data_IF_061154844936
#
_entry.id   IF_061154844936
#
_cell.length_a   1.000
_cell.length_b   1.000
_cell.length_c   1.000
_cell.angle_alpha   90.00
_cell.angle_beta   90.00
_cell.angle_gamma   90.00
#
_symmetry.space_group_name_H-M   'P 1'
#
loop_
_entity.id
_entity.type
_entity.pdbx_description
1 polymer ?
#
# COMPACT_ATOMS: atom_id res chain seq x y z
N UNK A 1 20.36 -4.54 3.60
CA UNK A 1 20.40 -5.70 3.47
C UNK A 1 19.58 -6.71 2.24
N UNK A 2 18.45 -6.18 1.86
CA UNK A 2 17.82 -7.36 0.82
C UNK A 2 18.44 -7.08 -0.30
N UNK A 3 19.02 -5.26 -0.94
CA UNK A 3 19.82 -4.80 -1.93
C UNK A 3 20.60 -5.14 -2.36
N UNK A 4 21.84 -5.79 -1.48
CA UNK A 4 23.00 -6.23 -1.30
C UNK A 4 22.99 -8.04 -1.66
N UNK A 5 21.85 -8.37 -1.09
CA UNK A 5 21.89 -9.98 -1.09
C UNK A 5 21.18 -10.89 -2.42
N UNK A 6 20.06 -10.02 -2.90
CA UNK A 6 19.16 -10.24 -3.59
C UNK A 6 18.59 -9.10 -4.35
N UNK A 7 19.13 -7.64 -4.71
CA UNK A 7 18.70 -6.90 -5.54
C UNK A 7 17.50 -6.15 -5.32
N UNK A 8 16.66 -6.51 -4.36
CA UNK A 8 15.23 -5.84 -3.56
C UNK A 8 15.61 -5.16 -3.27
N UNK A 9 14.93 -3.84 -3.71
CA UNK A 9 14.96 -2.80 -2.76
C UNK A 9 13.72 -2.03 -2.00
N UNK A 10 14.02 -1.49 -1.13
CA UNK A 10 12.32 -1.78 0.07
C UNK A 10 12.69 -0.08 0.46
N UNK A 11 11.27 0.64 0.29
CA UNK A 11 10.95 1.77 1.23
C UNK A 11 9.72 1.81 1.55
N UNK A 12 9.69 2.73 2.76
CA UNK A 12 8.65 3.01 3.79
C UNK A 12 7.75 4.27 3.89
N UNK A 13 6.54 4.48 3.47
CA UNK A 13 6.24 5.99 3.52
C UNK A 13 4.79 5.91 4.77
N UNK A 14 5.25 6.98 5.58
CA UNK A 14 4.45 7.22 6.86
C UNK A 14 4.46 7.94 7.48
N UNK A 15 3.22 8.99 8.34
CA UNK A 15 3.19 10.06 8.68
C UNK A 15 4.00 10.33 9.82
N UNK A 16 4.10 11.66 10.43
CA UNK A 16 5.20 12.37 11.51
C UNK A 16 6.47 12.81 11.03
N UNK A 17 6.78 12.26 9.30
CA UNK A 17 7.90 13.29 8.83
C UNK A 17 7.78 13.78 7.83
N UNK A 18 7.97 15.13 7.53
CA UNK A 18 8.12 15.65 6.55
C UNK A 18 7.91 15.08 4.68
N UNK A 19 6.77 15.58 4.39
CA UNK A 19 6.66 14.58 2.62
C UNK A 19 7.80 14.92 1.65
N UNK A 20 8.64 15.79 1.90
CA UNK A 20 9.83 16.22 0.75
C UNK A 20 10.97 15.34 0.82
N UNK A 21 11.45 15.10 2.75
CA UNK A 21 12.12 14.43 2.44
C UNK A 21 11.89 12.39 2.57
N UNK A 22 10.77 12.77 2.74
CA UNK A 22 10.72 10.83 2.65
C UNK A 22 10.48 10.65 1.38
N UNK A 23 9.96 11.43 0.39
CA UNK A 23 9.82 11.60 -0.94
C UNK A 23 11.68 11.20 -1.76
N UNK A 24 12.41 11.72 -1.30
CA UNK A 24 13.65 11.52 -1.58
C UNK A 24 14.36 10.77 -1.28
N UNK A 25 13.72 10.48 0.28
CA UNK A 25 14.56 8.94 0.96
C UNK A 25 14.19 7.91 0.03
N UNK A 26 12.92 7.85 -0.61
CA UNK A 26 12.19 7.00 -1.33
C UNK A 26 12.67 6.63 -2.47
N UNK A 27 13.45 7.99 -3.25
CA UNK A 27 13.73 8.30 -4.54
C UNK A 27 15.27 7.52 -4.33
N UNK A 28 15.88 7.84 -3.30
CA UNK A 28 17.39 7.05 -3.33
C UNK A 28 17.39 5.52 -3.00
N UNK A 29 16.24 5.10 -2.46
CA UNK A 29 16.21 3.42 -2.05
C UNK A 29 15.90 2.91 -3.60
N UNK A 30 15.43 3.42 -4.68
CA UNK A 30 15.43 3.03 -5.99
C UNK A 30 16.63 2.30 -6.92
N UNK A 31 16.47 1.40 -7.65
CA UNK A 31 16.90 0.65 -8.33
C UNK A 31 17.68 2.07 -9.45
N UNK A 32 18.75 2.18 -9.90
CA UNK A 32 19.42 3.05 -10.93
C UNK A 32 18.35 3.29 -11.84
N UNK A 33 16.63 2.28 -12.67
CA UNK A 33 15.95 2.83 -13.31
C UNK A 33 15.18 3.13 -12.68
N UNK A 34 15.00 3.48 -11.44
CA UNK A 34 13.87 4.16 -10.48
C UNK A 34 12.98 3.21 -10.00
N UNK A 35 13.29 2.02 -9.88
CA UNK A 35 12.52 1.33 -9.72
C UNK A 35 12.86 0.65 -7.87
N UNK A 36 11.13 0.50 -7.19
CA UNK A 36 11.14 0.21 -6.03
C UNK A 36 10.66 -0.90 -5.83
N UNK A 37 11.11 -2.11 -5.04
CA UNK A 37 10.23 -3.31 -5.23
C UNK A 37 9.14 -3.96 -4.24
N UNK A 38 9.68 -3.52 -3.01
CA UNK A 38 8.43 -3.14 -1.85
C UNK A 38 8.44 -1.97 -1.40
N UNK A 39 7.19 -1.73 -0.71
CA UNK A 39 7.15 -0.72 -0.19
C UNK A 39 6.19 -0.95 0.84
N UNK A 40 6.51 -0.37 2.02
CA UNK A 40 5.28 -0.17 3.09
C UNK A 40 5.12 0.62 3.35
N UNK A 41 3.74 0.95 3.81
CA UNK A 41 3.20 2.25 3.51
C UNK A 41 1.32 2.54 4.68
N UNK A 42 1.69 3.17 4.84
CA UNK A 42 0.09 3.71 5.96
C UNK A 42 -0.70 4.83 4.96
N UNK A 43 -2.12 3.93 5.25
CA UNK A 43 -3.20 4.66 4.00
C UNK A 43 -2.89 6.06 4.14
N UNK A 44 -3.32 6.80 4.60
CA UNK A 44 -2.93 8.53 4.30
C UNK A 44 -2.22 8.95 4.04
N UNK A 45 -0.71 8.54 4.18
CA UNK A 45 0.23 9.04 3.81
C UNK A 45 0.68 8.54 2.30
N UNK A 46 0.54 7.39 1.79
CA UNK A 46 0.47 6.32 0.73
C UNK A 46 -0.70 7.04 -0.20
N UNK A 47 -2.02 7.58 0.09
CA UNK A 47 -2.95 8.57 -0.59
C UNK A 47 -2.63 9.90 -0.87
N UNK A 48 -1.69 10.02 -0.09
CA UNK A 48 -0.93 12.00 -0.38
C UNK A 48 -0.35 11.83 -1.29
N UNK A 49 0.77 10.74 -2.09
CA UNK A 49 2.13 10.55 -2.71
C UNK A 49 1.18 10.20 -3.88
N UNK A 50 -0.02 9.04 -3.71
CA UNK A 50 -0.30 8.78 -4.87
C UNK A 50 -1.33 10.13 -5.70
N UNK A 51 -1.93 10.79 -5.05
CA UNK A 51 -2.83 11.78 -5.44
C UNK A 51 -2.27 13.31 -4.52
N UNK A 52 -1.39 14.33 -5.33
CA UNK A 52 -1.47 15.38 -4.95
C UNK A 52 -2.45 16.30 -5.34
N UNK A 53 -3.05 16.37 -3.79
CA UNK A 53 -4.36 17.81 -4.01
C UNK A 53 -3.81 19.25 -4.50
N UNK A 54 -2.99 19.41 -5.19
CA UNK A 54 -2.62 20.81 -5.19
C UNK A 54 -2.78 21.06 -6.80
N UNK A 55 -3.51 22.08 -7.35
CA UNK A 55 -3.88 22.49 -8.65
C UNK A 55 -3.13 21.99 -9.65
N UNK A 56 -2.06 21.49 -9.49
CA UNK A 56 -1.03 20.56 -10.98
C UNK A 56 -1.19 19.13 -10.07
N UNK A 57 -2.24 18.29 -10.45
CA UNK A 57 -2.29 16.67 -9.64
C UNK A 57 -0.99 15.96 -10.21
N UNK A 58 0.38 16.19 -9.83
CA UNK A 58 1.35 15.44 -9.92
C UNK A 58 1.23 14.14 -9.27
N UNK A 59 1.23 13.31 -9.84
CA UNK A 59 1.57 11.96 -9.06
C UNK A 59 2.76 11.90 -8.54
N UNK A 60 2.88 11.55 -7.22
CA UNK A 60 4.63 11.49 -6.70
C UNK A 60 4.30 10.36 -6.82
N UNK A 61 4.17 9.31 -6.50
CA UNK A 61 4.24 7.41 -6.94
C UNK A 61 3.82 6.87 -7.62
N UNK A 62 4.30 6.22 -8.14
CA UNK A 62 3.48 5.42 -9.45
C UNK A 62 3.39 4.20 -8.75
N UNK A 63 1.85 3.31 -8.75
CA UNK A 63 2.08 1.79 -8.29
C UNK A 63 0.79 1.25 -9.47
N UNK A 64 0.67 1.54 -10.97
CA UNK A 64 -0.02 0.75 -11.50
C UNK A 64 1.04 -0.65 -11.78
N UNK A 65 2.13 -0.91 -11.21
CA UNK A 65 3.05 -2.00 -11.88
C UNK A 65 2.72 -2.82 -10.89
N UNK A 66 2.10 -2.38 -9.65
CA UNK A 66 2.01 -3.58 -8.40
C UNK A 66 0.89 -4.87 -8.49
N UNK A 67 1.80 -5.96 -8.68
CA UNK A 67 1.45 -7.50 -8.58
C UNK A 67 0.62 -7.60 -7.12
N UNK A 68 1.24 -7.44 -5.94
CA UNK A 68 1.04 -7.97 -4.70
C UNK A 68 0.61 -6.73 -3.86
N UNK A 69 -0.46 -6.69 -2.99
CA UNK A 69 -0.92 -5.74 -2.29
C UNK A 69 -1.58 -6.13 -1.17
N UNK A 70 -0.71 -6.21 0.10
CA UNK A 70 -0.64 -6.76 1.61
C UNK A 70 -1.49 -5.76 1.99
N UNK A 71 -2.32 -6.05 3.19
CA UNK A 71 -3.05 -5.45 4.47
C UNK A 71 -3.13 -6.18 5.45
N UNK A 72 -2.36 -5.75 6.26
CA UNK A 72 -1.90 -6.14 7.49
C UNK A 72 -2.72 -5.11 8.51
N UNK A 73 -3.22 -6.36 9.38
CA UNK A 73 -4.39 -5.12 10.72
C UNK A 73 -5.20 -4.75 10.11
N UNK A 74 -6.24 -5.55 9.38
CA UNK A 74 -7.29 -4.33 8.35
C UNK A 74 -8.60 -4.50 9.28
N UNK A 75 -8.81 -5.20 10.25
CA UNK A 75 -10.17 -4.51 11.15
C UNK A 75 -8.85 -3.20 12.24
N UNK A 76 -8.11 -2.90 12.40
CA UNK A 76 -7.31 -1.79 12.66
C UNK A 76 -7.84 -0.69 12.22
N UNK A 77 -7.07 -0.99 10.80
CA UNK A 77 -7.31 0.00 9.58
C UNK A 77 -8.85 0.31 9.55
N UNK A 78 -9.83 -0.59 9.79
CA UNK A 78 -11.40 -0.27 9.77
C UNK A 78 -11.57 0.43 11.46
N UNK A 79 -11.50 0.20 11.86
CA UNK A 79 -11.53 1.32 13.24
C UNK A 79 -10.88 2.48 13.70
N UNK A 80 -10.11 2.55 12.67
CA UNK A 80 -9.08 4.11 12.37
C UNK A 80 -10.23 4.98 11.09
N UNK A 81 -10.75 4.41 10.36
CA UNK A 81 -11.54 4.95 9.28
C UNK A 81 -11.11 5.03 7.74
N UNK A 82 -9.74 3.88 8.16
CA UNK A 82 -9.26 4.07 6.80
C UNK A 82 -9.81 3.13 5.27
N UNK A 83 -10.59 2.92 5.24
CA UNK A 83 -11.53 2.11 4.57
C UNK A 83 -11.71 3.28 2.63
N UNK A 84 -11.87 3.95 3.12
CA UNK A 84 -12.22 5.35 2.15
C UNK A 84 -11.05 5.37 1.24
N UNK A 85 -9.88 5.61 1.74
CA UNK A 85 -8.68 6.01 1.66
C UNK A 85 -7.42 4.43 0.90
N UNK A 86 -7.70 2.67 1.66
CA UNK A 86 -7.41 2.05 1.12
C UNK A 86 -8.47 1.90 -0.02
N UNK A 87 -9.70 1.96 -0.22
CA UNK A 87 -10.39 1.81 -1.27
C UNK A 87 -10.14 2.64 -2.74
N UNK A 88 -9.44 4.08 -2.19
CA UNK A 88 -9.04 4.67 -3.38
C UNK A 88 -7.46 4.50 -3.77
N UNK A 89 -6.80 4.19 -2.49
CA UNK A 89 -5.29 3.05 -3.28
C UNK A 89 -5.36 2.33 -4.08
N UNK A 90 -6.37 1.28 -3.70
CA UNK A 90 -6.79 -0.22 -4.02
C UNK A 90 -6.78 0.00 -5.57
N UNK A 91 -8.02 0.84 -5.83
CA UNK A 91 -8.23 1.29 -7.38
C UNK A 91 -6.44 1.86 -8.28
N UNK A 92 -5.56 2.42 -7.90
CA UNK A 92 -4.60 2.93 -8.36
C UNK A 92 -3.51 1.56 -8.84
N UNK A 93 -4.24 0.46 -7.98
CA UNK A 93 -3.14 -0.76 -8.47
C UNK A 93 -4.17 -1.09 -9.64
N UNK A 94 -3.55 -1.96 -10.21
CA UNK A 94 -3.85 -3.14 -11.51
C UNK A 94 -4.85 -4.24 -10.87
N UNK A 95 -5.75 -4.48 -11.77
CA UNK A 95 -7.44 -5.76 -10.68
C UNK A 95 -6.51 -6.99 -10.78
N UNK A 96 -5.33 -7.16 -11.78
CA UNK A 96 -4.98 -8.35 -11.75
C UNK A 96 -3.52 -8.96 -11.16
N UNK A 97 -4.02 -8.45 -9.83
CA UNK A 97 -3.05 -8.59 -9.08
C UNK A 97 -3.07 -9.64 -7.64
N UNK A 98 -2.52 -10.27 -6.66
CA UNK A 98 -3.08 -11.11 -5.73
C UNK A 98 -2.96 -10.01 -4.69
N UNK A 99 -3.89 -10.44 -3.97
CA UNK A 99 -4.25 -9.41 -2.70
C UNK A 99 -4.08 -10.30 -1.51
N UNK A 100 -3.17 -10.24 -0.02
CA UNK A 100 -3.53 -10.57 0.79
C UNK A 100 -3.79 -10.04 2.17
N UNK A 101 -4.87 -10.31 2.59
CA UNK A 101 -5.20 -9.60 3.80
C UNK A 101 -5.51 -10.69 5.18
N UNK A 102 -4.94 -9.53 6.18
CA UNK A 102 -4.03 -10.05 7.55
C UNK A 102 -5.50 -9.28 8.76
N UNK A 103 -5.74 -10.12 9.39
CA UNK A 103 -7.01 -9.44 10.51
C UNK A 103 -7.40 -10.90 11.76
N UNK A 104 -7.01 -9.99 12.83
CA UNK A 104 -7.28 -10.96 14.40
C UNK A 104 -8.80 -10.73 13.70
N UNK A 105 -9.70 -9.89 13.91
CA UNK A 105 -10.80 -9.97 13.79
C UNK A 105 -11.66 -10.01 12.12
N UNK A 106 -12.92 -10.25 12.14
CA UNK A 106 -13.45 -10.67 10.71
C UNK A 106 -14.82 -9.72 10.76
N UNK A 107 -15.14 -8.50 10.85
CA UNK A 107 -16.73 -8.20 10.89
C UNK A 107 -17.16 -7.59 9.58
N UNK A 108 -18.19 -7.60 9.32
CA UNK A 108 -19.60 -7.80 8.21
C UNK A 108 -18.51 -7.12 7.04
N UNK A 109 -18.20 -5.41 7.85
CA UNK A 109 -17.98 -4.52 6.93
C UNK A 109 -16.50 -4.77 6.36
N UNK A 110 -15.43 -5.47 7.29
CA UNK A 110 -14.08 -6.32 6.60
C UNK A 110 -14.64 -7.10 5.30
N UNK A 111 -15.33 -8.51 5.33
CA UNK A 111 -15.81 -8.89 5.03
C UNK A 111 -16.32 -8.73 3.72
N UNK A 112 -17.08 -7.72 3.56
CA UNK A 112 -17.24 -6.70 2.06
C UNK A 112 -15.85 -6.13 1.24
N UNK A 113 -15.37 -5.54 1.73
CA UNK A 113 -14.11 -5.10 1.78
C UNK A 113 -13.39 -6.05 1.37
N UNK A 114 -13.25 -7.46 1.98
CA UNK A 114 -12.60 -8.44 1.41
C UNK A 114 -12.94 -9.00 0.02
N UNK A 115 -14.13 -9.06 -0.20
CA UNK A 115 -14.86 -9.64 -1.26
C UNK A 115 -14.52 -8.45 -2.62
N UNK A 116 -14.66 -7.18 -2.40
CA UNK A 116 -13.94 -6.10 -3.01
C UNK A 116 -12.95 -6.18 -3.63
N UNK A 117 -11.75 -6.49 -2.82
CA UNK A 117 -10.45 -6.30 -2.57
C UNK A 117 -9.28 -7.81 -3.12
N UNK A 118 -9.98 -8.62 -2.52
CA UNK A 118 -9.52 -9.98 -2.74
C UNK A 118 -10.28 -10.86 -4.05
N UNK A 119 -9.46 -11.05 -4.73
CA UNK A 119 -9.85 -12.28 -5.90
C UNK A 119 -10.23 -13.33 -5.48
N UNK A 120 -11.25 -14.06 -5.29
CA UNK A 120 -10.91 -15.95 -5.56
C UNK A 120 -10.75 -15.94 -3.96
N UNK A 121 -11.16 -15.30 -2.46
CA UNK A 121 -9.71 -15.80 -1.40
C UNK A 121 -10.38 -16.94 -0.83
N UNK A 122 -9.30 -17.22 -0.50
CA UNK A 122 -8.92 -18.49 0.67
C UNK A 122 -8.69 -17.90 2.24
N UNK A 123 -9.62 -18.48 2.76
CA UNK A 123 -9.55 -18.23 4.14
C UNK A 123 -9.07 -19.13 5.02
N UNK A 124 -7.44 -18.67 5.55
CA UNK A 124 -6.67 -19.43 6.28
C UNK A 124 -7.28 -19.09 7.85
N UNK A 125 -7.78 -19.85 8.74
CA UNK A 125 -7.32 -19.61 10.46
C UNK A 125 -6.60 -20.66 11.30
N UNK A 126 -5.39 -19.19 11.99
CA UNK A 126 -5.11 -20.35 12.98
C UNK A 126 -5.91 -20.48 14.29
N UNK A 127 -5.85 -21.76 14.64
CA UNK A 127 -6.23 -21.90 15.93
C UNK A 127 -5.29 -22.07 17.34
#
# INVERSE_FOLDING_TARGET
PMKRLCGITSGAVYGGLDKNEQLQKLKASCTEDGQLHVLVATPGRLEDFLYTTSAASVVQLEVSRVTYLVIDEADRMLTMGFMEQLDAISRCIRPDRQTLLFSATFPGRLREACESWVKDAVIVRCN
#
